data_IF_386537494929
#
_entry.id   IF_386537494929
#
_cell.length_a   1.000
_cell.length_b   1.000
_cell.length_c   1.000
_cell.angle_alpha   90.00
_cell.angle_beta   90.00
_cell.angle_gamma   90.00
#
_symmetry.space_group_name_H-M   'P 1'
#
loop_
_entity.id
_entity.type
_entity.pdbx_description
1 polymer ?
#
# COMPACT_ATOMS: atom_id res chain seq x y z
N UNK A 1 -31.36 16.12 11.24
CA UNK A 1 -30.49 17.12 12.04
C UNK A 1 -29.08 15.61 12.59
N UNK A 2 -29.39 14.68 11.95
CA UNK A 2 -28.15 13.28 11.86
C UNK A 2 -27.47 13.26 11.03
N UNK A 3 -28.08 13.30 9.85
CA UNK A 3 -27.63 12.92 7.82
C UNK A 3 -26.46 14.97 8.52
N UNK A 4 -26.75 15.55 8.97
CA UNK A 4 -25.84 17.13 8.72
C UNK A 4 -24.65 16.91 9.16
N UNK A 5 -25.07 15.91 10.22
CA UNK A 5 -23.85 15.32 11.38
C UNK A 5 -22.55 14.71 11.02
N UNK A 6 -23.60 13.89 9.94
CA UNK A 6 -22.62 12.61 8.67
C UNK A 6 -21.81 13.21 8.00
N UNK A 7 -22.39 14.57 7.41
CA UNK A 7 -22.01 15.02 6.38
C UNK A 7 -20.57 16.07 6.54
N UNK A 8 -20.74 16.67 8.23
CA UNK A 8 -19.96 17.42 8.68
C UNK A 8 -18.84 16.86 8.98
N UNK A 9 -19.22 15.49 9.46
CA UNK A 9 -18.20 14.78 9.74
C UNK A 9 -17.20 14.25 8.70
N UNK A 10 -17.74 13.78 7.65
CA UNK A 10 -17.07 13.34 6.21
C UNK A 10 -16.42 14.58 5.41
N UNK A 11 -17.25 15.25 5.84
CA UNK A 11 -16.47 16.88 5.40
C UNK A 11 -15.57 17.43 5.84
N UNK A 12 -15.00 17.05 7.49
CA UNK A 12 -14.30 17.24 8.14
C UNK A 12 -13.28 16.35 8.60
N UNK A 13 -13.62 15.16 8.47
CA UNK A 13 -12.55 14.07 7.64
C UNK A 13 -11.53 13.81 6.65
N UNK A 14 -12.14 14.45 5.38
CA UNK A 14 -11.96 14.70 4.36
C UNK A 14 -10.71 15.85 4.44
N UNK A 15 -11.40 17.05 4.81
CA UNK A 15 -10.40 17.81 4.75
C UNK A 15 -9.08 18.19 5.57
N UNK A 16 -9.28 17.25 6.88
CA UNK A 16 -8.20 16.73 7.89
C UNK A 16 -6.91 15.99 6.93
N UNK A 17 -7.44 15.15 6.18
CA UNK A 17 -6.68 14.27 5.42
C UNK A 17 -6.38 14.57 4.71
N UNK A 18 -6.60 15.55 3.88
CA UNK A 18 -6.07 16.59 2.87
C UNK A 18 -5.03 17.47 3.31
N UNK A 19 -5.48 17.83 4.51
CA UNK A 19 -4.09 18.89 4.87
C UNK A 19 -3.23 18.88 5.77
N UNK A 20 -3.31 17.16 5.93
CA UNK A 20 -1.57 16.70 6.62
C UNK A 20 -2.13 16.74 7.76
N UNK A 21 -2.77 16.93 8.32
CA UNK A 21 -2.85 17.65 10.45
C UNK A 21 -3.17 16.48 10.94
N UNK A 22 -3.60 15.21 10.48
CA UNK A 22 -3.96 13.74 11.41
C UNK A 22 -2.77 13.30 11.45
N UNK A 23 -2.40 12.61 12.48
CA UNK A 23 -1.17 11.37 12.47
C UNK A 23 -1.61 10.30 12.14
N UNK A 24 -0.75 10.02 11.08
CA UNK A 24 -1.22 8.39 10.48
C UNK A 24 -1.63 7.25 10.97
N UNK A 25 -1.27 7.09 12.32
CA UNK A 25 -1.80 6.60 13.30
C UNK A 25 -3.81 6.90 13.52
N UNK A 26 -3.99 8.28 13.53
CA UNK A 26 -5.20 8.53 13.93
C UNK A 26 -6.20 7.80 12.55
N UNK A 27 -5.62 7.55 11.09
CA UNK A 27 -6.11 7.40 9.82
C UNK A 27 -6.06 6.12 10.08
N UNK A 28 -5.20 5.19 10.25
CA UNK A 28 -5.48 3.51 10.40
C UNK A 28 -6.29 3.12 11.81
N UNK A 29 -6.74 3.77 12.80
CA UNK A 29 -7.05 3.36 13.88
C UNK A 29 -8.81 3.97 13.21
N UNK A 30 -8.92 5.06 12.57
CA UNK A 30 -10.73 5.45 12.23
C UNK A 30 -10.75 4.38 10.99
N UNK A 31 -10.14 4.08 9.56
CA UNK A 31 -9.97 3.24 8.61
C UNK A 31 -10.64 1.65 9.19
N UNK A 32 -9.41 1.29 10.19
CA UNK A 32 -10.17 -0.13 10.64
C UNK A 32 -10.80 -0.47 11.24
N UNK A 33 -11.44 0.42 12.56
CA UNK A 33 -12.75 0.54 13.29
C UNK A 33 -13.66 0.66 12.52
N UNK A 34 -13.64 1.67 11.45
CA UNK A 34 -15.05 1.79 10.56
C UNK A 34 -15.28 0.97 9.79
N UNK A 35 -14.17 0.16 9.01
CA UNK A 35 -14.01 -1.26 8.23
C UNK A 35 -14.72 -2.09 9.13
N UNK A 36 -14.22 -2.66 10.43
CA UNK A 36 -15.13 -3.57 11.27
C UNK A 36 -16.39 -2.99 11.92
N UNK A 37 -16.74 -1.93 12.03
CA UNK A 37 -18.14 -1.58 12.69
C UNK A 37 -19.07 -2.02 11.36
N UNK A 38 -18.76 -0.78 10.10
CA UNK A 38 -19.50 -1.48 8.75
C UNK A 38 -19.86 -2.91 8.12
N UNK A 39 -18.70 -3.61 8.81
CA UNK A 39 -18.38 -4.67 7.77
C UNK A 39 -19.59 -5.90 8.94
N UNK A 40 -18.97 -5.64 10.45
CA UNK A 40 -20.06 -6.10 11.32
C UNK A 40 -21.58 -6.25 10.54
N UNK A 41 -22.07 -4.52 11.01
CA UNK A 41 -23.25 -4.57 10.75
C UNK A 41 -24.16 -5.22 9.55
N UNK A 42 -23.66 -5.10 8.70
CA UNK A 42 -23.50 -4.95 6.89
C UNK A 42 -23.86 -6.90 6.89
N UNK A 43 -22.78 -7.10 7.78
CA UNK A 43 -23.19 -9.09 7.84
C UNK A 43 -24.37 -9.41 8.44
N UNK A 44 -24.26 -9.14 9.59
CA UNK A 44 -25.90 -9.49 10.51
C UNK A 44 -26.74 -8.62 9.89
N UNK A 45 -27.10 -7.35 8.86
CA UNK A 45 -28.68 -7.10 8.51
C UNK A 45 -28.26 -8.48 7.17
N UNK A 46 -27.79 -8.46 6.46
CA UNK A 46 -27.67 -9.71 5.78
C UNK A 46 -28.04 -10.55 5.99
N UNK A 47 -27.48 -11.38 7.00
CA UNK A 47 -27.86 -12.86 7.96
C UNK A 47 -29.27 -12.84 8.14
N UNK A 48 -29.89 -11.59 9.20
CA UNK A 48 -30.76 -11.08 9.69
C UNK A 48 -31.96 -11.23 8.76
N UNK A 49 -31.65 -10.85 7.57
CA UNK A 49 -32.53 -11.23 6.41
C UNK A 49 -32.68 -12.40 5.36
N UNK A 50 -31.41 -12.99 5.21
CA UNK A 50 -31.76 -14.48 4.59
C UNK A 50 -32.06 -15.22 5.33
N UNK A 51 -32.03 -15.28 6.29
CA UNK A 51 -33.22 -16.03 7.54
C UNK A 51 -34.44 -16.00 7.74
N UNK A 52 -35.04 -14.78 7.20
CA UNK A 52 -36.50 -14.07 7.34
C UNK A 52 -37.48 -14.88 6.17
N UNK A 53 -38.37 -15.23 6.33
CA UNK A 53 -39.35 -15.83 5.55
C UNK A 53 -40.45 -14.59 4.88
N UNK A 54 -39.86 -13.15 5.48
CA UNK A 54 -40.61 -12.25 5.66
C UNK A 54 -40.28 -11.24 5.64
N UNK A 55 -40.48 -10.07 4.75
CA UNK A 55 -39.18 -8.73 5.04
C UNK A 55 -40.19 -7.95 6.05
N UNK A 56 -41.37 -8.14 6.54
CA UNK A 56 -42.06 -7.34 7.08
C UNK A 56 -42.10 -7.58 8.99
N UNK A 57 -41.20 -9.40 9.16
CA UNK A 57 -41.15 -9.80 10.33
C UNK A 57 -39.52 -9.75 10.72
N UNK A 58 -39.10 -8.79 10.02
CA UNK A 58 -37.34 -8.43 10.08
C UNK A 58 -36.78 -7.43 11.48
N UNK A 59 -36.60 -8.37 12.47
CA UNK A 59 -36.12 -7.51 13.61
C UNK A 59 -34.88 -7.42 13.60
N UNK A 60 -33.99 -6.23 13.88
CA UNK A 60 -32.48 -6.42 14.47
C UNK A 60 -32.52 -5.62 15.81
N UNK A 61 -32.47 -6.60 16.59
CA UNK A 61 -32.11 -6.33 18.01
C UNK A 61 -31.32 -5.17 18.48
N UNK A 62 -30.86 -4.53 18.78
CA UNK A 62 -30.12 -3.04 19.25
C UNK A 62 -28.86 -3.16 20.07
N UNK A 63 -28.78 -4.63 20.30
CA UNK A 63 -27.62 -5.10 21.04
C UNK A 63 -26.51 -5.25 20.14
N UNK A 64 -27.09 -5.44 18.88
CA UNK A 64 -25.68 -5.35 17.37
C UNK A 64 -25.11 -4.32 17.70
N UNK A 65 -26.02 -3.04 18.09
CA UNK A 65 -24.79 -1.49 17.88
C UNK A 65 -23.74 -1.68 19.15
N UNK A 66 -24.12 -2.12 20.19
CA UNK A 66 -23.34 -2.33 21.50
C UNK A 66 -22.32 -2.89 21.13
N UNK A 67 -22.74 -4.34 20.26
CA UNK A 67 -21.19 -5.13 19.97
C UNK A 67 -20.41 -4.99 18.57
N UNK A 68 -21.27 -4.06 17.45
CA UNK A 68 -20.14 -3.27 16.70
C UNK A 68 -19.08 -1.83 17.32
N UNK A 69 -20.20 -1.51 18.31
CA UNK A 69 -18.97 -0.07 18.95
C UNK A 69 -17.73 -1.01 19.72
N UNK A 70 -18.23 -2.14 20.23
CA UNK A 70 -17.20 -2.89 21.47
C UNK A 70 -16.02 -3.49 20.88
N UNK A 71 -16.62 -3.92 19.11
CA UNK A 71 -15.38 -4.53 18.11
C UNK A 71 -14.63 -3.13 17.49
N UNK A 72 -15.53 -2.44 17.62
CA UNK A 72 -14.61 -0.71 17.03
C UNK A 72 -13.84 -0.71 18.31
N UNK A 73 -14.09 -0.32 19.26
CA UNK A 73 -13.15 0.46 20.38
C UNK A 73 -12.17 -0.64 20.36
N UNK A 74 -12.14 -2.18 20.64
CA UNK A 74 -11.42 -3.08 20.44
C UNK A 74 -10.46 -2.83 19.50
N UNK A 75 -10.72 -2.50 17.95
CA UNK A 75 -9.82 -2.26 17.25
C UNK A 75 -8.65 -1.77 16.68
N UNK A 76 -9.85 -0.26 17.20
CA UNK A 76 -9.22 1.17 17.33
C UNK A 76 -8.11 1.04 18.21
N UNK A 77 -8.02 0.41 19.63
CA UNK A 77 -7.12 0.11 20.42
C UNK A 77 -5.92 -1.21 20.28
N UNK A 78 -5.94 -1.93 19.06
CA UNK A 78 -5.27 -2.74 18.97
C UNK A 78 -4.55 -1.97 17.64
N UNK A 79 -4.87 -1.31 16.84
CA UNK A 79 -4.57 -0.44 15.91
C UNK A 79 -3.57 0.87 16.60
N UNK A 80 -4.09 1.64 17.71
CA UNK A 80 -2.99 2.23 18.43
C UNK A 80 -2.20 1.45 18.57
N UNK A 81 -1.61 0.48 19.15
CA UNK A 81 -0.43 0.07 20.04
C UNK A 81 0.06 -0.79 18.52
N UNK A 82 -0.42 -1.01 17.53
CA UNK A 82 0.47 -1.62 16.28
C UNK A 82 1.17 -0.44 15.58
N UNK A 83 0.48 0.93 15.90
CA UNK A 83 1.32 1.67 14.98
C UNK A 83 1.82 2.40 15.60
N UNK A 84 2.84 3.05 15.05
CA UNK A 84 3.95 4.17 15.49
C UNK A 84 3.40 5.66 14.83
N UNK A 85 3.95 6.85 15.94
CA UNK A 85 3.31 7.80 15.42
C UNK A 85 4.01 8.44 14.96
N UNK A 86 5.26 8.03 14.80
CA UNK A 86 6.37 8.76 14.19
C UNK A 86 6.11 8.40 12.52
N UNK A 87 5.77 9.02 11.95
CA UNK A 87 5.79 9.25 10.35
C UNK A 87 7.79 9.50 9.72
N UNK A 88 8.11 8.89 9.10
CA UNK A 88 9.61 9.24 8.39
C UNK A 88 9.54 10.62 8.40
N UNK A 89 10.67 11.26 7.78
CA UNK A 89 10.58 13.15 8.05
C UNK A 89 10.39 12.82 6.84
N UNK A 90 9.84 13.45 5.31
CA UNK A 90 9.54 13.89 4.03
C UNK A 90 10.95 13.33 3.17
N UNK A 91 10.74 13.50 1.73
CA UNK A 91 12.00 13.60 1.36
C UNK A 91 12.33 14.75 1.81
N UNK A 92 13.82 14.26 2.50
CA UNK A 92 15.12 15.30 3.52
C UNK A 92 15.98 15.81 2.07
N UNK A 93 17.04 16.16 2.87
CA UNK A 93 18.02 16.08 1.39
C UNK A 93 18.22 14.86 0.69
N UNK A 94 18.94 15.17 -0.60
CA UNK A 94 18.72 13.77 -1.06
C UNK A 94 20.22 13.05 -0.41
N UNK A 95 19.82 11.96 -0.07
CA UNK A 95 21.63 11.47 -0.02
C UNK A 95 21.61 10.75 -1.15
N UNK A 96 22.98 10.83 -1.37
CA UNK A 96 23.61 10.45 -2.52
C UNK A 96 23.79 8.95 -2.28
N UNK A 97 23.56 7.83 -3.17
CA UNK A 97 23.59 6.44 -2.97
C UNK A 97 25.34 6.44 -3.30
N UNK A 98 26.19 5.70 -2.23
CA UNK A 98 27.37 5.40 -2.71
C UNK A 98 27.50 3.69 -3.66
N UNK A 99 28.54 4.60 -4.62
CA UNK A 99 28.49 3.62 -5.44
C UNK A 99 28.67 2.19 -5.03
N UNK A 100 28.43 1.25 -6.23
CA UNK A 100 28.52 -0.62 -5.12
C UNK A 100 30.07 -0.83 -5.79
N UNK A 101 30.46 -0.27 -6.87
CA UNK A 101 32.07 -0.57 -7.82
C UNK A 101 31.69 -1.94 -8.45
N UNK A 102 30.65 -1.56 -9.39
CA UNK A 102 30.37 -2.17 -10.90
C UNK A 102 31.89 -1.76 -11.61
N UNK A 103 31.93 -2.83 -12.15
CA UNK A 103 33.29 -2.67 -12.81
C UNK A 103 32.61 -2.62 -14.90
N UNK A 104 33.84 -2.09 -15.46
CA UNK A 104 33.58 -2.27 -16.87
C UNK A 104 32.97 -3.58 -17.20
N UNK A 105 31.90 -3.76 -17.68
CA UNK A 105 31.70 -5.31 -18.24
C UNK A 105 31.00 -6.08 -17.38
N UNK A 106 30.35 -5.61 -16.14
CA UNK A 106 30.28 -6.39 -15.06
C UNK A 106 28.54 -6.47 -15.34
N UNK A 107 27.75 -7.73 -15.31
CA UNK A 107 26.67 -7.06 -15.40
C UNK A 107 26.10 -7.62 -13.83
N UNK A 108 25.44 -6.97 -13.26
CA UNK A 108 24.84 -7.24 -11.97
C UNK A 108 23.48 -6.70 -11.96
N UNK A 109 22.46 -7.51 -10.94
CA UNK A 109 20.77 -7.67 -10.86
C UNK A 109 20.48 -7.16 -9.27
N UNK A 110 19.78 -6.23 -9.03
CA UNK A 110 19.56 -5.99 -7.85
C UNK A 110 18.06 -6.12 -7.68
N UNK A 111 17.22 -6.85 -6.91
CA UNK A 111 15.80 -7.37 -6.56
C UNK A 111 15.28 -7.42 -5.01
N UNK A 112 14.67 -6.82 -5.58
CA UNK A 112 13.75 -6.72 -3.39
C UNK A 112 12.19 -7.04 -3.68
N UNK A 113 11.48 -7.64 -3.25
CA UNK A 113 10.24 -7.40 -2.81
C UNK A 113 9.90 -6.43 -1.94
N UNK A 114 8.73 -5.53 -2.26
CA UNK A 114 8.17 -4.75 -1.70
C UNK A 114 6.75 -4.99 -0.59
N UNK A 115 6.12 -4.11 0.24
CA UNK A 115 4.92 -5.08 0.68
C UNK A 115 4.93 -5.27 2.21
N UNK A 116 3.95 -4.79 2.91
CA UNK A 116 3.81 -5.52 4.46
C UNK A 116 3.67 -6.87 4.23
N UNK A 117 4.83 -7.98 5.17
CA UNK A 117 4.39 -9.15 5.21
C UNK A 117 3.73 -9.74 5.59
N UNK A 118 2.89 -9.04 6.46
CA UNK A 118 1.64 -9.39 7.25
C UNK A 118 0.60 -9.28 6.67
N UNK A 119 0.38 -8.30 5.17
CA UNK A 119 -1.03 -7.92 4.84
C UNK A 119 -0.86 -9.65 3.87
N UNK A 120 0.12 -9.83 3.21
CA UNK A 120 0.14 -11.48 2.31
C UNK A 120 -0.55 -12.24 3.48
N UNK A 121 -0.16 -12.42 4.50
CA UNK A 121 -0.64 -13.00 5.90
C UNK A 121 -1.84 -13.39 6.11
N UNK A 122 -2.41 -11.91 6.46
CA UNK A 122 -3.55 -11.57 6.41
C UNK A 122 -4.24 -12.06 5.14
N UNK A 123 -4.10 -12.12 4.18
CA UNK A 123 -5.40 -12.28 2.67
C UNK A 123 -4.79 -13.69 2.92
N UNK A 124 -4.02 -14.65 2.96
CA UNK A 124 -3.84 -16.33 3.11
C UNK A 124 -4.94 -16.60 3.97
N UNK A 125 -4.58 -16.02 5.39
CA UNK A 125 -5.67 -15.93 6.49
C UNK A 125 -6.92 -16.07 6.04
N UNK A 126 -7.49 -15.33 5.47
CA UNK A 126 -9.17 -14.45 5.02
C UNK A 126 -9.34 -15.79 3.89
N UNK A 127 -8.52 -16.26 2.88
CA UNK A 127 -8.54 -17.48 2.30
C UNK A 127 -9.10 -18.77 2.72
N UNK A 128 -8.18 -18.94 3.28
CA UNK A 128 -8.18 -19.95 4.37
C UNK A 128 -9.59 -20.35 5.14
N UNK A 129 -9.81 -18.94 5.98
CA UNK A 129 -11.35 -19.01 6.89
C UNK A 129 -12.43 -19.04 6.02
N UNK A 130 -12.14 -18.55 4.59
CA UNK A 130 -13.39 -18.36 3.34
C UNK A 130 -13.28 -19.94 3.35
N UNK A 131 -12.79 -20.80 2.72
CA UNK A 131 -12.67 -22.36 2.88
C UNK A 131 -12.87 -22.76 3.85
N UNK A 132 -12.70 -22.45 5.10
CA UNK A 132 -13.12 -23.44 6.50
C UNK A 132 -14.41 -22.98 6.64
N UNK A 133 -14.86 -21.98 6.54
CA UNK A 133 -16.56 -20.95 6.25
C UNK A 133 -17.70 -22.31 5.60
N UNK A 134 -17.17 -22.41 4.73
CA UNK A 134 -17.33 -23.37 3.41
C UNK A 134 -17.79 -24.72 3.88
N UNK A 135 -16.99 -25.49 4.55
CA UNK A 135 -16.57 -26.89 5.17
C UNK A 135 -17.72 -26.92 6.19
N UNK A 136 -17.75 -25.96 7.15
CA UNK A 136 -18.50 -25.89 8.15
C UNK A 136 -20.08 -25.71 7.51
N UNK A 137 -20.44 -25.61 6.91
CA UNK A 137 -21.87 -24.96 6.24
C UNK A 137 -22.35 -23.76 5.58
N UNK A 138 -21.18 -22.79 5.61
CA UNK A 138 -21.35 -21.53 4.89
C UNK A 138 -20.98 -21.43 3.46
N UNK A 139 -21.80 -22.36 2.59
CA UNK A 139 -21.24 -22.90 1.43
C UNK A 139 -21.23 -21.38 0.66
N UNK A 140 -21.73 -20.11 0.57
CA UNK A 140 -20.87 -18.98 -0.30
C UNK A 140 -19.36 -19.06 -0.10
N UNK A 141 -18.55 -19.56 1.16
CA UNK A 141 -17.30 -19.28 1.50
C UNK A 141 -16.32 -19.55 0.40
N UNK A 142 -16.73 -20.89 -0.25
CA UNK A 142 -15.89 -21.17 -1.29
C UNK A 142 -15.94 -20.54 -2.36
N UNK A 143 -16.77 -19.56 -2.59
CA UNK A 143 -16.12 -18.82 -3.47
C UNK A 143 -15.06 -17.05 -2.81
N UNK A 144 -14.98 -17.42 -2.17
CA UNK A 144 -14.26 -16.06 -1.30
C UNK A 144 -13.20 -16.16 -0.83
N UNK A 145 -12.46 -17.14 -1.19
CA UNK A 145 -11.09 -17.97 -1.31
C UNK A 145 -10.39 -16.91 -2.18
N UNK A 146 -10.82 -17.17 -3.02
CA UNK A 146 -10.03 -16.28 -4.54
C UNK A 146 -9.80 -14.70 -4.28
N UNK A 147 -10.76 -13.96 -3.59
CA UNK A 147 -10.22 -12.55 -2.39
C UNK A 147 -9.15 -12.65 -2.28
N UNK A 148 -9.00 -13.16 -0.93
CA UNK A 148 -8.11 -13.41 0.08
C UNK A 148 -6.99 -13.59 -0.50
N UNK A 149 -6.79 -14.39 -1.55
CA UNK A 149 -5.74 -14.66 -2.06
C UNK A 149 -5.05 -13.74 -3.43
N UNK A 150 -5.91 -12.76 -4.15
CA UNK A 150 -6.19 -11.71 -4.60
C UNK A 150 -5.40 -10.81 -3.68
N UNK A 151 -6.20 -10.59 -2.67
CA UNK A 151 -5.58 -9.44 -1.68
C UNK A 151 -4.07 -9.32 -1.16
N UNK A 152 -4.03 -10.86 -1.03
CA UNK A 152 -2.24 -11.39 -0.67
C UNK A 152 -1.29 -11.53 -1.59
N UNK A 153 -1.61 -11.78 -2.90
CA UNK A 153 -0.69 -11.18 -4.32
C UNK A 153 -1.06 -9.30 -4.83
N UNK A 154 -1.98 -8.48 -4.20
CA UNK A 154 -1.53 -7.64 -4.57
C UNK A 154 -1.46 -6.74 -3.61
N UNK A 155 -0.73 -7.09 -2.22
CA UNK A 155 -0.69 -6.46 -0.83
C UNK A 155 1.64 -6.70 -1.41
N UNK A 156 2.16 -7.45 -2.23
CA UNK A 156 3.16 -7.15 -2.06
C UNK A 156 3.76 -6.94 -4.21
N UNK A 157 4.83 -6.41 -4.11
CA UNK A 157 5.76 -5.65 -5.56
C UNK A 157 6.95 -6.34 -5.54
N UNK A 158 7.67 -6.34 -6.59
CA UNK A 158 9.12 -6.52 -7.20
C UNK A 158 9.20 -5.34 -7.37
N UNK A 159 10.53 -5.20 -6.84
CA UNK A 159 11.31 -4.34 -7.66
C UNK A 159 13.03 -4.69 -7.91
N UNK A 160 13.11 -4.65 -9.61
CA UNK A 160 14.16 -5.14 -9.98
C UNK A 160 14.50 -3.43 -10.32
N UNK A 161 16.32 -4.21 -10.56
CA UNK A 161 17.47 -2.91 -11.15
C UNK A 161 18.38 -3.66 -11.88
N UNK A 162 18.44 -3.30 -13.87
CA UNK A 162 19.11 -3.88 -14.18
C UNK A 162 19.77 -3.11 -15.16
N UNK A 163 20.42 -3.73 -16.15
CA UNK A 163 21.06 -2.74 -17.20
C UNK A 163 19.68 -2.14 -18.06
N UNK A 164 18.40 -2.71 -18.09
CA UNK A 164 17.35 -1.65 -18.83
C UNK A 164 16.72 -0.59 -18.22
N UNK A 165 17.30 -0.27 -16.65
CA UNK A 165 16.72 0.66 -15.73
C UNK A 165 16.21 -0.08 -14.86
N UNK A 166 15.10 0.80 -14.24
CA UNK A 166 14.13 -0.11 -12.78
C UNK A 166 12.76 -0.71 -13.44
N UNK A 167 12.39 -1.39 -12.83
CA UNK A 167 11.21 -2.20 -13.17
C UNK A 167 10.75 -2.78 -12.02
N UNK A 168 9.40 -2.45 -11.98
CA UNK A 168 8.77 -2.99 -10.75
C UNK A 168 7.51 -3.71 -11.45
N UNK A 169 7.11 -5.04 -10.66
CA UNK A 169 6.44 -6.25 -11.27
C UNK A 169 5.17 -6.88 -10.05
N UNK A 170 4.21 -7.14 -10.09
CA UNK A 170 3.47 -8.12 -9.18
C UNK A 170 4.23 -9.77 -9.46
N UNK A 171 4.22 -9.96 -8.39
CA UNK A 171 5.03 -11.43 -7.88
C UNK A 171 4.23 -12.21 -8.59
N UNK A 172 2.77 -12.37 -8.84
CA UNK A 172 1.72 -13.39 -9.27
C UNK A 172 1.65 -13.43 -10.35
N UNK A 173 1.25 -11.92 -11.00
CA UNK A 173 1.05 -11.54 -12.45
C UNK A 173 1.52 -10.69 -13.36
N UNK A 174 1.92 -11.13 -14.45
CA UNK A 174 2.85 -10.67 -15.52
C UNK A 174 2.44 -9.42 -15.77
N UNK A 175 1.25 -8.86 -15.18
CA UNK A 175 0.95 -7.29 -15.35
C UNK A 175 0.45 -6.62 -14.05
N UNK A 176 0.40 -5.38 -14.00
CA UNK A 176 1.24 -4.86 -14.60
C UNK A 176 2.83 -4.84 -14.09
N UNK A 177 3.44 -4.41 -15.42
CA UNK A 177 5.10 -3.92 -15.26
C UNK A 177 4.93 -2.40 -15.68
N UNK A 178 5.66 -1.76 -14.36
CA UNK A 178 6.38 -0.10 -14.85
C UNK A 178 7.71 -0.45 -15.11
N UNK A 179 7.84 0.06 -15.89
CA UNK A 179 9.87 -0.05 -16.39
C UNK A 179 9.71 1.71 -16.23
N UNK A 180 10.78 1.78 -16.30
CA UNK A 180 11.88 3.07 -16.19
C UNK A 180 12.82 2.75 -16.85
N UNK A 181 13.01 2.98 -18.60
CA UNK A 181 13.88 2.76 -18.92
C UNK A 181 15.86 3.62 -18.37
N UNK A 182 16.51 3.31 -18.22
CA UNK A 182 17.92 3.70 -17.96
C UNK A 182 18.55 5.07 -18.44
N UNK A 183 17.73 5.17 -20.25
CA UNK A 183 17.91 6.05 -20.60
C UNK A 183 17.14 7.38 -20.18
N UNK A 184 16.07 7.16 -19.77
CA UNK A 184 15.31 8.51 -19.37
C UNK A 184 15.75 8.88 -17.65
N UNK A 185 16.32 7.94 -16.86
CA UNK A 185 17.00 8.42 -15.71
C UNK A 185 18.42 9.61 -16.03
N UNK A 186 17.68 10.72 -15.37
CA UNK A 186 19.53 11.43 -15.30
C UNK A 186 20.17 11.51 -13.89
N UNK A 187 19.07 11.19 -12.74
CA UNK A 187 19.69 10.96 -11.39
C UNK A 187 19.08 10.16 -10.86
N UNK A 188 19.49 9.08 -10.10
CA UNK A 188 19.22 8.37 -8.98
C UNK A 188 19.73 8.91 -7.38
N UNK A 189 18.81 8.73 -6.35
CA UNK A 189 19.02 9.07 -4.60
C UNK A 189 17.76 8.50 -3.73
N UNK A 190 18.54 8.70 -2.81
CA UNK A 190 17.33 7.88 -1.82
C UNK A 190 17.34 9.23 -0.60
N UNK A 191 15.93 9.19 -0.36
CA UNK A 191 15.55 9.44 0.67
C UNK A 191 13.96 9.27 0.77
N UNK A 192 13.66 9.86 2.43
CA UNK A 192 12.19 9.39 2.89
C UNK A 192 11.39 9.19 1.91
N UNK A 193 10.26 8.49 1.67
CA UNK A 193 9.00 9.08 0.75
C UNK A 193 7.60 8.67 1.96
N UNK A 194 6.55 9.40 2.10
CA UNK A 194 5.14 9.34 2.61
C UNK A 194 4.28 9.57 1.50
N UNK A 195 3.56 8.20 1.48
CA UNK A 195 2.36 7.78 0.57
C UNK A 195 1.44 8.97 0.33
N UNK A 196 0.64 9.78 1.37
CA UNK A 196 0.26 10.84 1.22
C UNK A 196 0.88 12.44 0.83
N UNK A 197 1.67 12.64 1.74
CA UNK A 197 2.15 13.95 1.28
C UNK A 197 3.12 13.51 -0.01
N UNK A 198 3.49 12.65 0.34
CA UNK A 198 4.85 13.09 -1.55
C UNK A 198 4.08 12.22 -2.70
N UNK A 199 2.85 11.35 -2.69
CA UNK A 199 2.97 10.76 -3.50
C UNK A 199 0.85 10.71 -4.05
N UNK A 200 0.40 11.60 -3.07
CA UNK A 200 -0.98 11.80 -3.05
C UNK A 200 -1.68 10.63 -2.23
N UNK A 201 -1.39 9.19 -1.89
CA UNK A 201 -1.96 7.61 -1.77
C UNK A 201 -1.10 6.61 -1.45
N UNK A 202 -1.81 5.71 -1.19
CA UNK A 202 -0.80 4.38 -1.18
C UNK A 202 -1.09 3.98 -2.52
N UNK A 203 -0.20 3.03 -3.08
CA UNK A 203 -0.01 2.31 -4.20
C UNK A 203 0.74 2.95 -5.15
N UNK A 204 0.49 2.47 -6.33
CA UNK A 204 0.60 3.40 -7.67
C UNK A 204 -0.22 4.69 -8.18
N UNK A 205 0.67 5.80 -7.98
CA UNK A 205 0.33 7.05 -8.19
C UNK A 205 0.84 7.93 -8.88
N UNK A 206 -0.36 8.74 -9.62
CA UNK A 206 0.42 9.63 -10.90
C UNK A 206 0.02 10.92 -9.90
N UNK A 207 0.92 11.93 -10.05
CA UNK A 207 1.05 13.22 -9.36
C UNK A 207 0.81 14.01 -10.40
N UNK A 208 1.17 15.51 -10.48
CA UNK A 208 1.67 16.49 -11.05
C UNK A 208 3.62 16.61 -10.93
N UNK A 209 3.77 15.81 -12.14
CA UNK A 209 4.94 15.69 -11.92
C UNK A 209 6.01 14.98 -11.07
N UNK A 210 5.08 13.79 -10.68
CA UNK A 210 5.77 12.90 -10.10
C UNK A 210 4.95 11.69 -10.54
N UNK A 211 5.18 10.26 -10.33
CA UNK A 211 4.71 9.18 -10.45
C UNK A 211 5.78 8.32 -9.40
N UNK A 212 4.76 7.01 -8.89
CA UNK A 212 5.18 6.18 -8.13
C UNK A 212 4.28 5.57 -6.99
N UNK A 213 5.41 4.40 -6.84
CA UNK A 213 4.81 3.12 -5.63
C UNK A 213 5.63 3.42 -4.52
N UNK A 214 4.28 3.35 -3.78
CA UNK A 214 4.67 3.05 -1.94
C UNK A 214 3.38 2.39 -1.37
N UNK A 215 4.11 1.10 -0.89
CA UNK A 215 3.06 0.15 -0.26
C UNK A 215 3.06 0.78 1.52
N UNK A 216 3.82 1.37 2.27
CA UNK A 216 4.40 1.98 3.10
C UNK A 216 5.20 3.36 2.95
N UNK A 217 5.26 3.87 4.14
CA UNK A 217 5.77 5.18 4.49
C UNK A 217 7.50 4.41 4.35
N UNK A 218 8.68 4.68 4.04
CA UNK A 218 10.29 4.54 4.43
C UNK A 218 10.73 5.03 3.26
N UNK A 219 12.27 4.24 3.29
CA UNK A 219 12.99 4.69 2.56
C UNK A 219 13.08 4.47 0.83
N UNK A 220 13.05 4.86 0.07
CA UNK A 220 12.56 4.95 -1.19
C UNK A 220 13.79 5.58 -1.95
N UNK A 221 13.87 4.83 -3.45
CA UNK A 221 14.53 5.71 -4.82
C UNK A 221 13.92 6.19 -5.07
N UNK A 222 14.44 7.75 -5.72
CA UNK A 222 13.92 9.06 -6.25
C UNK A 222 14.46 8.64 -7.30
N UNK A 223 13.91 8.48 -8.43
CA UNK A 223 14.35 8.61 -9.59
C UNK A 223 14.14 10.53 -10.28
N UNK A 224 14.84 10.94 -10.83
CA UNK A 224 15.01 12.48 -11.99
C UNK A 224 14.90 12.30 -13.26
N UNK A 225 13.94 12.27 -13.71
CA UNK A 225 13.95 11.78 -15.72
C UNK A 225 14.51 12.83 -16.31
N UNK A 226 14.32 12.93 -17.36
CA UNK A 226 14.74 13.81 -18.71
C UNK A 226 13.98 14.78 -18.57
N UNK A 227 12.35 14.28 -18.16
CA UNK A 227 10.94 15.24 -18.69
C UNK A 227 10.78 15.98 -17.56
N UNK A 228 11.72 16.14 -16.97
CA UNK A 228 11.93 16.71 -15.22
C UNK A 228 11.02 16.69 -14.74
N UNK A 229 10.41 15.09 -14.49
CA UNK A 229 9.14 14.40 -13.67
C UNK A 229 10.42 13.38 -12.86
N UNK A 230 9.75 13.46 -11.64
CA UNK A 230 10.42 12.45 -10.73
C UNK A 230 10.08 10.96 -10.76
N UNK A 231 10.11 9.68 -10.67
CA UNK A 231 9.97 8.29 -10.23
C UNK A 231 10.04 8.15 -8.78
N UNK A 232 9.28 7.46 -7.68
CA UNK A 232 9.54 7.35 -6.32
C UNK A 232 9.26 5.56 -5.97
N UNK A 233 10.10 4.96 -5.74
CA UNK A 233 9.90 3.84 -5.34
C UNK A 233 10.28 3.45 -3.74
N UNK A 234 8.85 3.31 -3.14
CA UNK A 234 9.54 2.57 -1.39
C UNK A 234 9.58 1.58 -1.60
N UNK A 235 11.70 1.28 -0.97
CA UNK A 235 11.79 -0.19 -1.21
C UNK A 235 13.04 -0.24 0.26
N UNK A 236 12.66 -1.06 0.87
CA UNK A 236 14.09 -1.81 1.48
C UNK A 236 15.06 -1.57 0.89
N UNK A 237 16.85 -1.32 1.66
CA UNK A 237 17.77 -1.02 0.97
C UNK A 237 17.73 -0.37 -0.32
N UNK A 238 17.25 1.03 -0.36
CA UNK A 238 17.13 1.79 -1.62
C UNK A 238 18.41 2.59 -2.04
N UNK A 239 19.25 2.53 -0.89
CA UNK A 239 20.50 2.55 -1.26
C UNK A 239 21.35 1.79 -2.10
N UNK A 240 21.06 0.80 -1.71
CA UNK A 240 21.66 -0.57 -3.17
C UNK A 240 21.39 -0.10 -4.20
N UNK A 241 19.92 -0.19 -4.18
CA UNK A 241 19.08 0.10 -5.77
C UNK A 241 19.93 1.12 -6.52
N UNK A 242 19.79 2.76 -5.94
CA UNK A 242 20.29 3.61 -6.07
C UNK A 242 21.64 3.89 -6.46
N UNK A 243 22.42 3.37 -6.19
CA UNK A 243 24.20 2.80 -5.88
C UNK A 243 24.01 1.85 -7.24
N UNK A 244 23.71 0.73 -7.62
CA UNK A 244 23.37 0.39 -8.79
C UNK A 244 23.52 1.27 -10.24
N UNK A 245 22.38 1.67 -9.95
CA UNK A 245 21.61 2.62 -11.04
C UNK A 245 22.66 3.53 -10.88
N UNK A 246 23.03 4.42 -10.15
CA UNK A 246 24.42 5.36 -10.53
C UNK A 246 25.46 4.96 -11.09
N UNK A 247 26.18 3.46 -10.50
CA UNK A 247 26.65 2.81 -11.75
C UNK A 247 26.46 2.89 -12.95
N UNK A 248 25.39 2.10 -13.37
CA UNK A 248 24.98 1.82 -14.48
C UNK A 248 25.02 2.98 -14.97
N UNK A 249 24.64 4.45 -15.15
CA UNK A 249 24.23 5.44 -15.50
C UNK A 249 25.91 6.17 -16.27
N UNK A 250 26.62 5.61 -14.77
CA UNK A 250 27.91 5.93 -15.55
C UNK A 250 28.50 5.30 -16.55
N UNK A 251 28.05 4.09 -16.76
CA UNK A 251 28.99 3.42 -17.55
C UNK A 251 27.81 3.25 -18.85
N UNK A 252 26.86 3.45 -19.58
CA UNK A 252 26.02 4.53 -20.32
C UNK A 252 26.34 5.11 -20.85
N UNK A 253 27.17 6.44 -19.92
CA UNK A 253 27.69 7.32 -20.37
C UNK A 253 29.24 7.43 -21.00
N UNK A 254 30.19 6.49 -20.32
CA UNK A 254 31.48 5.89 -20.92
C UNK A 254 30.84 5.50 -22.82
N UNK A 255 29.98 4.38 -22.29
CA UNK A 255 29.80 4.04 -24.41
C UNK A 255 28.99 4.90 -25.13
N UNK A 256 28.50 6.20 -24.26
CA UNK A 256 28.29 7.55 -25.73
C UNK A 256 29.46 8.30 -26.23
N UNK A 257 29.91 8.16 -25.23
CA UNK A 257 31.33 9.19 -25.82
C UNK A 257 32.68 8.34 -26.73
N UNK A 258 32.56 7.05 -26.50
CA UNK A 258 33.82 6.08 -27.39
C UNK A 258 32.74 5.93 -29.10
#
# INVERSE_FOLDING_TARGET
MSELVLLCLGVGLSRSAVRGSRSLRALYMTSAASAVGLGYLLSVAVLVNAGADSAIHVRMPMWHLAVAVGAVVVVAGVARVLTSDELPEGAGHPKESRSIGLRQGERAVWVRSIGPRWLVGAGLLAAVAAVAAGGLGWHPGYWLWPVGLLLAALAAARVTVDGEGLTVRLPLLRVPRIQVPLQRIERAWVAQARPLPDLGGWGYRITQGRRGLALHAGEAVWLDLDDGKQFVVVVDDAATAAGLLGDLLTAAEGRRSS
#
